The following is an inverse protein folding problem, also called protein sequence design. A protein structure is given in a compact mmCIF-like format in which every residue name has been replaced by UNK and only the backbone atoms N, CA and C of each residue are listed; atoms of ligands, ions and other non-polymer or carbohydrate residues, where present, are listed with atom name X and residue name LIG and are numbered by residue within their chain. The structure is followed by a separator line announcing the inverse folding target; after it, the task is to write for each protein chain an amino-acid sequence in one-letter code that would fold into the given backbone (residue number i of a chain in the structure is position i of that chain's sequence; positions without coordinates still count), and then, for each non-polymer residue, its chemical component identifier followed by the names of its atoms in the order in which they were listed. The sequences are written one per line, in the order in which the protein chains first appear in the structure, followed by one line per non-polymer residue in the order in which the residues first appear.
data_IF_774372788220
#
_entry.id   IF_774372788220
#
_cell.length_a   1.000
_cell.length_b   1.000
_cell.length_c   1.000
_cell.angle_alpha   90.00
_cell.angle_beta   90.00
_cell.angle_gamma   90.00
#
_symmetry.space_group_name_H-M   'P 1'
#
loop_
_entity.id
_entity.type
_entity.pdbx_description
1 polymer ?
#
# COMPACT_ATOMS: atom_id res chain seq x y z
N UNK A 1 -10.56 13.55 2.82
CA UNK A 1 -9.46 13.19 3.45
C UNK A 1 -8.68 12.16 2.95
N UNK A 2 -7.22 12.98 2.48
CA UNK A 2 -6.68 11.87 2.27
C UNK A 2 -5.08 11.06 3.43
N UNK A 3 -5.73 9.83 3.04
CA UNK A 3 -4.76 9.24 3.68
C UNK A 3 -3.81 8.21 3.41
N UNK A 4 -2.44 8.31 3.77
CA UNK A 4 -0.94 7.89 3.16
C UNK A 4 -1.04 6.26 3.75
N UNK A 5 -0.09 5.63 2.99
CA UNK A 5 0.25 4.28 3.62
C UNK A 5 1.68 4.08 2.92
N UNK A 6 2.60 2.61 3.93
CA UNK A 6 3.29 2.59 3.48
C UNK A 6 3.38 0.81 2.90
N UNK A 7 3.78 0.96 1.46
CA UNK A 7 3.45 -0.51 1.47
C UNK A 7 5.28 -0.98 1.61
N UNK A 8 5.66 -1.74 2.69
CA UNK A 8 6.83 -2.51 3.40
C UNK A 8 7.75 -3.10 2.18
N UNK A 9 6.83 -4.47 0.98
CA UNK A 9 7.03 -4.91 0.71
C UNK A 9 7.93 -4.60 -0.83
N UNK A 10 7.12 -3.65 -0.95
CA UNK A 10 7.48 -2.91 -2.63
C UNK A 10 8.29 -1.73 -2.20
N UNK A 11 8.20 -1.25 -0.71
CA UNK A 11 8.75 -0.05 -0.67
C UNK A 11 8.31 1.24 -0.91
N UNK A 12 7.13 1.30 -1.21
CA UNK A 12 6.27 2.37 -2.44
C UNK A 12 5.04 2.92 -1.55
N UNK A 13 5.02 4.37 -1.58
CA UNK A 13 4.07 4.95 -1.01
C UNK A 13 3.21 5.06 -1.59
N UNK A 14 1.85 4.28 -0.51
CA UNK A 14 0.35 4.95 -1.58
C UNK A 14 -0.33 6.01 -1.15
N UNK A 15 -1.37 6.71 -1.48
CA UNK A 15 -2.36 7.16 -1.00
C UNK A 15 -3.42 6.57 -1.33
N UNK A 16 -4.75 7.37 -0.57
CA UNK A 16 -5.80 7.42 -0.89
C UNK A 16 -6.39 8.44 -0.80
N UNK A 17 -7.12 9.30 -1.69
CA UNK A 17 -7.82 10.30 -2.08
C UNK A 17 -9.44 10.36 -2.84
N UNK A 18 -10.40 10.60 -1.65
CA UNK A 18 -11.54 10.42 -2.05
C UNK A 18 -12.18 8.73 -3.05
N UNK A 19 -12.04 8.02 -2.14
CA UNK A 19 -12.05 6.80 -2.53
C UNK A 19 -11.17 5.96 -3.76
N UNK A 20 -10.45 6.70 -4.15
CA UNK A 20 -9.38 6.51 -5.04
C UNK A 20 -7.75 5.70 -4.71
N UNK A 21 -7.31 5.02 -5.12
CA UNK A 21 -6.13 4.90 -4.43
C UNK A 21 -4.73 4.95 -5.58
N UNK A 22 -4.29 5.94 -5.33
CA UNK A 22 -2.89 6.25 -5.61
C UNK A 22 -1.29 5.46 -5.32
N UNK A 23 -0.69 4.97 -6.05
CA UNK A 23 1.31 4.82 -5.51
C UNK A 23 2.08 5.75 -5.87
N UNK A 24 2.70 6.33 -5.39
CA UNK A 24 3.89 7.61 -5.52
C UNK A 24 4.68 6.32 -6.62
N UNK A 25 5.34 7.02 -7.48
CA UNK A 25 6.19 6.20 -8.51
C UNK A 25 7.31 7.55 -8.44
N UNK A 26 8.55 7.13 -8.58
CA UNK A 26 9.90 7.94 -8.43
C UNK A 26 9.74 8.87 -9.65
N UNK A 27 9.21 8.87 -10.67
CA UNK A 27 9.45 8.91 -11.39
C UNK A 27 8.40 9.92 -12.51
N UNK A 28 7.10 9.49 -12.02
CA UNK A 28 5.53 9.79 -12.95
C UNK A 28 4.79 10.73 -11.24
N UNK A 29 5.36 10.50 -10.68
CA UNK A 29 4.93 10.96 -9.15
C UNK A 29 3.30 10.02 -9.29
N UNK A 30 2.12 10.65 -8.14
CA UNK A 30 1.21 9.88 -8.26
C UNK A 30 0.33 9.24 -9.34
N UNK A 31 0.80 8.11 -9.22
CA UNK A 31 0.18 6.79 -10.46
C UNK A 31 -1.21 6.43 -9.76
N UNK A 32 -2.44 5.74 -10.68
CA UNK A 32 -3.46 5.19 -9.92
C UNK A 32 -3.03 3.73 -9.79
N UNK A 33 -3.39 3.33 -8.43
CA UNK A 33 -3.86 1.90 -8.05
C UNK A 33 -4.49 1.11 -8.83
N UNK A 34 -4.32 0.48 -10.56
CA UNK A 34 -5.12 -0.31 -10.70
C UNK A 34 -5.36 -1.84 -10.40
N UNK A 35 -4.12 -1.91 -10.10
CA UNK A 35 -3.88 -3.43 -9.63
C UNK A 35 -4.00 -3.65 -7.96
N UNK A 36 -5.07 -2.61 -7.42
CA UNK A 36 -5.11 -2.29 -6.27
C UNK A 36 -4.48 -3.09 -5.25
N UNK A 37 -3.03 -2.80 -5.38
CA UNK A 37 -2.25 -3.54 -4.24
C UNK A 37 -2.40 -2.75 -3.15
N UNK A 38 -3.03 -2.02 -3.00
CA UNK A 38 -3.07 -1.18 -1.34
C UNK A 38 -4.28 -1.98 -0.24
N UNK A 39 -5.36 -1.99 -1.33
CA UNK A 39 -6.58 -2.98 -0.72
C UNK A 39 -6.24 -3.90 -0.64
N UNK A 40 -5.22 -4.62 -1.58
CA UNK A 40 -5.23 -6.26 -0.99
C UNK A 40 -4.47 -6.49 -0.45
N UNK A 41 -3.38 -5.83 0.34
CA UNK A 41 -2.70 -5.60 1.35
C UNK A 41 -3.45 -5.50 2.67
N UNK A 42 -4.72 -4.54 2.72
CA UNK A 42 -5.00 -3.66 3.63
C UNK A 42 -5.95 -4.72 4.63
N UNK A 43 -6.54 -5.63 3.38
CA UNK A 43 -7.52 -6.67 3.96
C UNK A 43 -7.01 -8.11 3.99
N UNK A 44 -5.39 -7.88 3.48
CA UNK A 44 -4.28 -9.50 3.59
C UNK A 44 -5.17 -9.98 2.75
N UNK A 45 -5.35 -10.35 1.43
CA UNK A 45 -6.09 -10.45 0.29
C UNK A 45 -4.63 -11.12 -0.17
N UNK A 46 -4.65 -12.66 0.04
CA UNK A 46 -3.31 -13.51 -0.78
C UNK A 46 -4.22 -14.38 -1.76
N UNK A 47 -3.42 -13.59 -2.98
CA UNK A 47 -3.99 -14.05 -4.33
C UNK A 47 -3.25 -15.39 -4.90
N UNK A 48 -2.40 -16.06 -3.84
CA UNK A 48 -1.79 -17.21 -3.75
C UNK A 48 -2.63 -18.83 -3.43
N UNK A 49 -3.38 -17.79 -2.30
CA UNK A 49 -4.37 -19.05 -1.89
C UNK A 49 -5.50 -19.83 -2.72
N UNK A 50 -5.10 -21.06 -3.66
CA UNK A 50 -6.22 -21.63 -4.27
C UNK A 50 -7.99 -21.29 -3.43
N UNK A 51 -8.80 -21.46 -4.49
CA UNK A 51 -10.40 -20.71 -3.85
C UNK A 51 -10.53 -21.97 -2.94
N UNK A 52 -10.37 -22.90 -2.32
CA UNK A 52 -10.46 -23.98 -1.46
C UNK A 52 -10.14 -23.79 0.19
N UNK A 53 -9.15 -23.02 0.47
CA UNK A 53 -8.63 -22.11 1.65
C UNK A 53 -9.52 -21.15 2.12
N UNK A 54 -10.49 -21.43 3.31
CA UNK A 54 -11.54 -21.04 3.52
C UNK A 54 -12.00 -19.62 4.08
N UNK A 55 -11.02 -18.83 3.87
CA UNK A 55 -10.53 -17.26 3.63
C UNK A 55 -9.55 -16.68 2.68
N UNK A 56 -9.56 -15.84 1.36
CA UNK A 56 -8.31 -15.64 0.74
C UNK A 56 -7.90 -14.42 1.73
N UNK A 57 -8.81 -13.80 2.73
CA UNK A 57 -8.60 -12.41 2.93
C UNK A 57 -8.24 -12.46 4.62
N UNK A 58 -7.46 -11.65 4.89
CA UNK A 58 -7.22 -11.81 6.51
C UNK A 58 -6.23 -12.59 6.70
N UNK A 59 -5.19 -12.53 6.17
CA UNK A 59 -3.94 -13.01 5.97
C UNK A 59 -2.76 -11.93 6.69
N UNK A 60 -2.88 -12.17 8.19
CA UNK A 60 -2.13 -11.20 8.67
C UNK A 60 -0.56 -10.85 8.14
N UNK A 61 -0.06 -11.56 7.31
CA UNK A 61 0.91 -11.45 7.48
C UNK A 61 1.57 -10.72 5.89
N UNK A 62 0.47 -10.05 5.21
CA UNK A 62 -0.52 -9.05 3.86
C UNK A 62 -0.18 -8.43 4.21
N UNK A 63 -1.46 -7.92 5.34
CA UNK A 63 -1.80 -7.15 6.32
C UNK A 63 -0.33 -6.31 7.23
N UNK A 64 0.39 -6.93 7.35
CA UNK A 64 1.65 -6.47 8.04
C UNK A 64 2.92 -5.84 7.24
N UNK A 65 2.40 -6.14 5.74
CA UNK A 65 3.43 -5.15 4.19
C UNK A 65 2.65 -4.07 4.59
N UNK A 66 1.34 -3.54 4.84
CA UNK A 66 0.81 -2.55 4.62
C UNK A 66 0.51 -1.62 6.19
N UNK A 67 1.27 -0.12 5.99
CA UNK A 67 1.33 0.20 7.39
C UNK A 67 0.79 1.85 7.01
N UNK A 68 -0.29 2.54 7.77
CA UNK A 68 -1.48 3.56 7.71
C UNK A 68 0.26 4.83 8.08
N UNK A 69 0.24 5.92 7.40
CA UNK A 69 1.76 6.59 7.78
C UNK A 69 0.76 8.17 7.53
N UNK A 70 1.60 9.37 8.40
CA UNK A 70 0.86 10.04 8.00
C UNK A 70 2.04 10.97 6.84
N UNK A 71 1.37 12.37 6.64
CA UNK A 71 1.93 13.06 5.32
C UNK A 71 3.59 13.43 6.14
N UNK A 72 4.09 13.37 7.33
CA UNK A 72 5.24 13.94 7.64
C UNK A 72 5.99 12.45 7.43
N UNK A 73 5.36 11.77 7.57
CA UNK A 73 6.30 9.91 7.58
C UNK A 73 6.57 9.73 6.30
N UNK A 74 5.41 10.38 5.40
CA UNK A 74 5.87 10.60 3.47
C UNK A 74 6.84 11.02 3.49
N UNK A 75 6.88 12.46 3.92
CA UNK A 75 8.23 13.15 3.55
C UNK A 75 9.54 12.71 3.95
N UNK A 76 9.54 12.05 5.18
CA UNK A 76 10.68 11.70 5.60
C UNK A 76 11.41 10.66 5.12
N UNK A 77 10.31 9.59 4.60
CA UNK A 77 10.79 8.47 3.64
C UNK A 77 10.85 8.68 2.37
N UNK A 78 11.01 9.96 2.00
CA UNK A 78 11.00 10.26 0.80
C UNK A 78 13.01 11.14 0.53
N UNK A 79 12.76 11.74 1.56
CA UNK A 79 14.06 12.87 1.92
C UNK A 79 15.07 11.68 2.75
N UNK A 80 14.89 10.41 3.30
CA UNK A 80 15.50 9.73 4.35
C UNK A 80 16.21 8.55 3.09
N UNK A 81 15.81 8.82 2.10
CA UNK A 81 16.67 7.77 1.08
C UNK A 81 18.11 8.70 0.33
N UNK A 82 18.29 9.53 0.56
CA UNK A 82 18.75 10.51 -0.35
C UNK A 82 19.77 10.98 0.74
N UNK A 83 20.47 9.66 1.67
CA UNK A 83 21.34 9.85 2.25
C UNK A 83 22.24 8.78 2.78
#
# INVERSE_FOLDING_TARGET
MIQYYYLKDIKRIGKRDKEIYYLLDKEKGWILDEEKKIIDRLIGFDSTKTEDSKSRIGNMEIINLIEEIDAEEVIERLTSREN
#
